data_IF_716884787381
#
_entry.id   IF_716884787381
#
_cell.length_a   1.000
_cell.length_b   1.000
_cell.length_c   1.000
_cell.angle_alpha   90.00
_cell.angle_beta   90.00
_cell.angle_gamma   90.00
#
_symmetry.space_group_name_H-M   'P 1'
#
loop_
_entity.id
_entity.type
_entity.pdbx_description
1 polymer ?
#
# COMPACT_ATOMS: atom_id res chain seq x y z
N UNK A 1 -15.63 18.89 4.77
CA UNK A 1 -14.17 19.24 5.00
C UNK A 1 -13.35 19.81 3.85
N UNK A 2 -12.52 21.04 3.96
CA UNK A 2 -12.61 21.90 3.00
C UNK A 2 -11.42 20.86 1.76
N UNK A 3 -11.07 20.71 0.54
CA UNK A 3 -10.91 20.14 0.08
C UNK A 3 -8.92 20.27 0.20
N UNK A 4 -8.42 21.70 0.43
CA UNK A 4 -7.29 22.12 0.60
C UNK A 4 -6.94 21.75 2.19
N UNK A 5 -7.31 21.54 2.89
CA UNK A 5 -6.91 21.04 3.75
C UNK A 5 -6.63 19.95 4.01
N UNK A 6 -7.68 19.09 3.14
CA UNK A 6 -7.00 17.68 3.00
C UNK A 6 -5.72 17.67 1.96
N UNK A 7 -5.33 18.07 1.42
CA UNK A 7 -4.25 18.24 0.19
C UNK A 7 -3.11 18.56 1.21
N UNK A 8 -3.01 19.44 1.80
CA UNK A 8 -1.80 20.00 2.52
C UNK A 8 -1.59 19.34 4.03
N UNK A 9 -2.81 18.48 4.38
CA UNK A 9 -2.42 17.33 5.40
C UNK A 9 -1.66 16.25 4.57
N UNK A 10 -1.56 16.03 3.42
CA UNK A 10 -1.37 14.84 2.97
C UNK A 10 -0.11 14.73 2.49
N UNK A 11 0.30 16.37 1.95
CA UNK A 11 1.79 17.00 1.67
C UNK A 11 2.57 16.32 2.90
N UNK A 12 2.30 17.20 4.15
CA UNK A 12 2.70 17.23 5.48
C UNK A 12 3.09 15.64 5.95
N UNK A 13 1.96 14.76 5.56
CA UNK A 13 2.30 13.54 6.10
C UNK A 13 3.07 12.77 5.20
N UNK A 14 3.14 12.87 3.86
CA UNK A 14 3.83 11.99 3.06
C UNK A 14 5.76 12.82 2.80
N UNK A 15 5.53 14.37 3.23
CA UNK A 15 6.99 14.65 3.99
C UNK A 15 7.43 14.15 5.30
N UNK A 16 6.91 13.89 6.35
CA UNK A 16 6.83 13.12 7.09
C UNK A 16 7.43 12.02 7.14
N UNK A 17 7.01 11.13 6.30
CA UNK A 17 7.18 9.26 5.69
C UNK A 17 8.75 9.68 5.14
N UNK A 18 8.84 10.60 4.04
CA UNK A 18 10.14 10.63 3.21
C UNK A 18 11.37 11.40 4.09
N UNK A 19 11.23 11.83 5.06
CA UNK A 19 11.92 12.56 6.01
C UNK A 19 12.21 11.27 6.83
N UNK A 20 11.79 10.46 7.01
CA UNK A 20 11.58 9.50 7.99
C UNK A 20 12.67 8.13 7.91
N UNK A 21 13.90 8.16 8.88
CA UNK A 21 15.42 7.47 8.83
C UNK A 21 15.03 5.84 8.78
N UNK A 22 14.61 5.62 7.34
CA UNK A 22 14.36 4.12 7.42
C UNK A 22 15.45 3.02 7.18
N UNK A 23 15.26 1.63 7.82
CA UNK A 23 16.65 1.18 7.49
C UNK A 23 16.74 0.83 6.57
N UNK A 24 17.87 0.42 5.76
CA UNK A 24 18.66 -0.45 4.46
C UNK A 24 17.31 -1.21 4.00
N UNK A 25 16.74 -1.76 4.92
CA UNK A 25 15.83 -3.33 4.45
C UNK A 25 14.35 -2.81 3.90
N UNK A 26 14.25 -1.67 4.05
CA UNK A 26 13.23 -1.08 3.81
C UNK A 26 12.43 -0.22 3.17
N UNK A 27 11.77 -0.28 2.06
CA UNK A 27 11.03 1.18 1.19
C UNK A 27 9.98 1.46 1.98
N UNK A 28 9.62 2.52 1.91
CA UNK A 28 8.14 3.02 1.53
C UNK A 28 7.79 3.79 0.56
N UNK A 29 6.26 3.39 -0.01
CA UNK A 29 5.65 4.21 -1.43
C UNK A 29 5.11 4.78 -0.70
N UNK A 30 4.64 5.72 -1.24
CA UNK A 30 3.99 6.77 -1.13
C UNK A 30 3.07 7.99 -2.64
N UNK A 31 2.42 8.14 -3.04
CA UNK A 31 1.43 8.92 -3.88
C UNK A 31 1.32 10.31 -3.43
N UNK A 32 2.20 11.60 -3.65
CA UNK A 32 2.19 13.01 -3.99
C UNK A 32 1.50 13.35 -5.16
N UNK A 33 0.19 13.75 -4.57
CA UNK A 33 -0.59 13.86 -6.28
C UNK A 33 -0.62 12.97 -7.12
N UNK A 34 -0.03 13.20 -8.41
CA UNK A 34 -0.16 11.92 -9.34
C UNK A 34 1.26 11.37 -9.41
N UNK A 35 2.96 11.97 -8.32
CA UNK A 35 3.55 11.42 -9.02
C UNK A 35 3.65 10.01 -7.50
N UNK A 36 4.59 9.56 -7.63
CA UNK A 36 4.77 7.91 -6.82
C UNK A 36 6.59 8.38 -6.24
N UNK A 37 6.16 8.51 -5.11
CA UNK A 37 7.75 8.30 -4.63
C UNK A 37 7.59 7.41 -3.67
N UNK A 38 9.35 7.24 -3.97
CA UNK A 38 10.02 6.15 -3.61
C UNK A 38 10.91 6.34 -2.83
N UNK A 39 10.66 6.05 -1.09
CA UNK A 39 11.99 6.51 0.06
C UNK A 39 12.38 4.86 0.44
N UNK A 40 13.92 5.31 0.43
CA UNK A 40 14.96 4.33 0.72
C UNK A 40 14.92 2.87 -0.38
N UNK A 41 14.58 3.20 -1.30
CA UNK A 41 14.81 2.60 -2.70
C UNK A 41 15.36 3.30 -3.82
N UNK A 42 15.74 2.65 -4.75
CA UNK A 42 16.36 3.40 -6.22
C UNK A 42 15.11 3.45 -7.25
N UNK A 43 13.86 2.61 -7.14
CA UNK A 43 13.08 2.66 -7.92
C UNK A 43 12.39 3.30 -8.41
N UNK A 44 12.03 4.36 -9.35
CA UNK A 44 11.17 5.62 -9.32
C UNK A 44 9.74 4.72 -10.18
N UNK A 45 8.45 4.98 -9.60
CA UNK A 45 7.59 4.68 -10.58
C UNK A 45 7.09 6.12 -11.36
N UNK A 46 5.92 5.27 -12.25
CA UNK A 46 5.36 6.16 -13.30
C UNK A 46 4.27 6.94 -12.91
N UNK A 47 3.71 7.84 -13.01
CA UNK A 47 2.75 8.65 -13.11
C UNK A 47 1.52 7.83 -12.30
N UNK A 48 0.78 7.78 -11.07
CA UNK A 48 -0.29 6.93 -10.97
C UNK A 48 -1.59 7.88 -11.20
N UNK A 49 -1.72 7.65 -12.35
CA UNK A 49 -3.64 8.26 -13.09
C UNK A 49 -5.18 7.34 -12.30
N UNK A 50 -4.87 6.69 -11.51
CA UNK A 50 -6.03 6.05 -10.89
C UNK A 50 -6.83 6.96 -10.13
N UNK A 51 -8.30 7.12 -10.41
CA UNK A 51 -8.99 8.30 -9.89
C UNK A 51 -9.06 7.91 -8.64
N UNK A 52 -9.39 6.84 -7.91
CA UNK A 52 -9.47 6.50 -7.04
C UNK A 52 -8.41 6.04 -5.74
N UNK A 53 -7.77 6.57 -4.43
CA UNK A 53 -7.01 6.20 -3.68
C UNK A 53 -6.77 4.74 -3.30
N UNK A 54 -7.78 4.49 -3.34
CA UNK A 54 -7.91 2.96 -2.95
C UNK A 54 -7.75 1.97 -3.78
N UNK A 55 -7.40 2.13 -5.26
CA UNK A 55 -7.03 1.21 -6.52
C UNK A 55 -5.31 1.64 -6.34
N UNK A 56 -5.32 2.46 -5.98
CA UNK A 56 -3.58 2.94 -6.20
C UNK A 56 -2.52 2.10 -5.64
N UNK A 57 -3.36 1.78 -3.97
CA UNK A 57 -2.42 0.41 -3.06
C UNK A 57 -2.15 -0.66 -4.41
N UNK A 58 -3.03 -1.27 -4.76
CA UNK A 58 -2.64 -2.31 -5.91
C UNK A 58 -1.78 -2.02 -6.65
N UNK A 59 -0.98 -0.71 -7.62
CA UNK A 59 -0.06 -0.24 -8.10
C UNK A 59 0.88 -0.37 -7.34
N UNK A 60 1.47 0.21 -6.09
CA UNK A 60 2.39 0.24 -5.45
C UNK A 60 2.56 -1.47 -4.92
N UNK A 61 1.73 -2.13 -4.34
CA UNK A 61 2.24 -3.80 -4.21
C UNK A 61 2.53 -4.34 -4.92
N UNK A 62 2.22 -3.64 -6.63
CA UNK A 62 2.62 -4.86 -7.64
C UNK A 62 4.33 -3.88 -7.30
N UNK A 63 4.24 -3.00 -8.32
CA UNK A 63 5.46 -2.13 -8.07
C UNK A 63 6.71 -2.89 -7.16
N UNK A 64 6.08 -2.83 -5.84
CA UNK A 64 6.85 -3.82 -4.28
C UNK A 64 7.40 -4.86 -5.09
N UNK A 65 6.58 -5.87 -5.60
CA UNK A 65 6.68 -7.08 -5.63
C UNK A 65 7.38 -6.88 -7.38
N UNK A 66 7.24 -6.51 -8.13
CA UNK A 66 8.32 -6.30 -9.39
C UNK A 66 9.36 -6.27 -9.30
N UNK A 67 10.00 -4.80 -8.14
CA UNK A 67 11.63 -4.36 -7.25
C UNK A 67 11.55 -5.47 -6.43
N UNK A 68 11.99 -6.89 -6.26
CA UNK A 68 12.16 -7.89 -5.64
C UNK A 68 11.30 -7.97 -4.13
N UNK A 69 10.63 -7.13 -3.88
CA UNK A 69 9.77 -7.39 -2.48
C UNK A 69 9.49 -8.10 -2.25
N UNK A 70 9.97 -9.08 -1.66
CA UNK A 70 9.08 -10.63 -0.77
C UNK A 70 8.16 -10.27 -0.45
N UNK A 71 8.17 -9.45 0.54
CA UNK A 71 7.25 -9.38 1.97
C UNK A 71 6.85 -7.66 1.70
N UNK A 72 5.30 -7.63 1.18
CA UNK A 72 4.50 -6.20 1.22
C UNK A 72 3.80 -6.14 2.34
N UNK A 73 3.65 -4.91 3.30
CA UNK A 73 2.68 -4.25 4.07
C UNK A 73 1.83 -3.28 3.88
N UNK A 74 1.22 -3.94 3.78
CA UNK A 74 -0.24 -2.71 3.40
C UNK A 74 -1.02 -2.28 4.50
N UNK A 75 -0.97 -0.78 5.40
CA UNK A 75 -1.66 0.18 6.33
C UNK A 75 -2.47 0.74 5.63
N UNK A 76 -3.46 0.67 6.28
CA UNK A 76 -5.33 1.30 6.09
C UNK A 76 -5.88 1.18 7.17
N UNK A 77 -6.50 2.01 7.21
CA UNK A 77 -8.10 2.57 7.89
C UNK A 77 -9.27 2.06 7.33
N UNK A 78 -9.27 2.22 5.42
CA UNK A 78 -10.46 1.96 4.76
C UNK A 78 -10.44 0.33 4.65
N UNK A 79 -11.78 0.05 4.54
CA UNK A 79 -12.69 -1.22 4.38
C UNK A 79 -12.11 -1.51 2.78
N UNK A 80 -12.30 -0.41 1.44
CA UNK A 80 -12.85 -0.64 0.51
C UNK A 80 -11.12 -0.96 -0.08
N UNK A 81 -10.39 -0.91 0.46
CA UNK A 81 -8.90 -1.21 0.06
C UNK A 81 -8.66 -2.29 0.99
N UNK A 82 -8.79 -3.37 1.77
CA UNK A 82 -8.95 -4.75 2.18
C UNK A 82 -9.93 -5.15 0.94
N UNK A 83 -10.80 -4.43 0.99
CA UNK A 83 -12.11 -5.76 -0.50
C UNK A 83 -11.14 -5.53 -1.74
N UNK A 84 -10.83 -4.63 -2.24
CA UNK A 84 -10.08 -4.45 -3.33
C UNK A 84 -9.06 -5.40 -3.23
N UNK A 85 -8.24 -5.31 -2.13
CA UNK A 85 -6.81 -6.56 -2.14
C UNK A 85 -7.32 -7.75 -2.03
N UNK A 86 -8.52 -8.15 -1.58
CA UNK A 86 -8.36 -9.46 -1.43
C UNK A 86 -9.49 -10.41 -2.36
N UNK A 87 -9.77 -9.17 -3.59
CA UNK A 87 -10.45 -9.59 -5.12
C UNK A 87 -9.07 -9.53 -5.72
N UNK A 88 -7.95 -8.79 -5.88
CA UNK A 88 -7.15 -8.93 -6.83
C UNK A 88 -6.13 -10.03 -5.91
N UNK A 89 -6.23 -10.72 -4.91
CA UNK A 89 -5.50 -11.76 -4.31
C UNK A 89 -4.65 -12.73 -5.00
N UNK A 90 -5.88 -13.13 -6.04
CA UNK A 90 -5.76 -14.48 -6.89
C UNK A 90 -4.51 -14.21 -7.67
N UNK A 91 -4.96 -13.37 -8.41
CA UNK A 91 -4.10 -12.31 -9.56
C UNK A 91 -2.31 -12.39 -9.39
N UNK A 92 -2.45 -11.32 -8.18
CA UNK A 92 -1.28 -11.37 -7.09
C UNK A 92 -0.27 -12.61 -6.89
N UNK A 93 -1.58 -13.61 -6.46
CA UNK A 93 -0.34 -14.50 -5.83
C UNK A 93 0.05 -15.74 -7.27
N UNK A 94 -0.88 -15.31 -8.25
CA UNK A 94 -0.17 -16.21 -9.78
C UNK A 94 0.55 -15.08 -10.04
N UNK A 95 0.70 -13.94 -10.65
CA UNK A 95 1.97 -13.41 -11.17
C UNK A 95 2.93 -13.46 -9.95
N UNK A 96 2.84 -13.52 -8.69
CA UNK A 96 4.10 -13.54 -7.77
C UNK A 96 3.84 -14.71 -6.31
N UNK A 97 3.80 -15.93 -7.09
CA UNK A 97 3.31 -17.22 -6.33
C UNK A 97 4.35 -17.02 -4.57
N UNK A 98 5.45 -16.42 -4.72
CA UNK A 98 6.23 -16.09 -3.26
C UNK A 98 5.96 -15.03 -2.28
N UNK A 99 4.66 -14.05 -2.95
CA UNK A 99 4.60 -12.82 -2.16
C UNK A 99 3.89 -12.67 -1.42
N UNK A 100 4.26 -12.27 0.23
CA UNK A 100 3.76 -12.69 1.37
C UNK A 100 3.28 -11.42 1.38
N UNK A 101 1.97 -11.21 1.59
CA UNK A 101 1.20 -9.62 1.44
C UNK A 101 0.22 -9.59 2.65
N UNK A 102 0.68 -8.40 3.58
CA UNK A 102 -0.04 -8.16 4.95
C UNK A 102 -0.78 -6.65 5.14
N UNK A 103 -1.89 -7.16 5.74
CA UNK A 103 -2.56 -5.62 5.58
C UNK A 103 -2.53 -5.31 7.47
N UNK A 104 -2.26 -4.47 7.70
CA UNK A 104 -2.28 -3.87 8.80
C UNK A 104 -3.39 -2.67 8.58
N UNK A 105 -4.33 -3.21 9.29
CA UNK A 105 -5.96 -2.57 9.40
C UNK A 105 -6.09 -2.10 10.70
N UNK A 106 -6.71 -0.56 10.28
CA UNK A 106 -7.10 0.38 11.66
C UNK A 106 -6.21 1.57 12.45
N UNK A 107 -6.76 2.07 13.82
CA UNK A 107 -5.81 3.00 14.27
C UNK A 107 -5.63 2.35 15.91
N UNK A 108 -4.71 3.36 16.56
CA UNK A 108 -4.53 3.20 17.90
C UNK A 108 -4.57 1.84 18.36
N UNK A 109 -5.84 1.38 19.49
CA UNK A 109 -6.15 0.50 20.21
C UNK A 109 -6.60 -0.52 19.20
N UNK A 110 -7.29 0.10 17.89
CA UNK A 110 -8.02 -1.23 17.54
C UNK A 110 -6.94 -0.79 15.97
N UNK A 111 -5.74 -1.38 16.20
CA UNK A 111 -4.47 -1.95 15.44
C UNK A 111 -4.94 -3.89 14.93
N UNK A 112 -5.23 -4.13 13.77
CA UNK A 112 -5.26 -5.82 13.59
C UNK A 112 -4.43 -5.78 12.49
N UNK A 113 -3.84 -7.14 12.45
CA UNK A 113 -2.50 -7.90 11.15
C UNK A 113 -3.03 -8.77 10.98
N UNK A 114 -3.90 -8.90 9.63
CA UNK A 114 -4.23 -9.70 9.46
C UNK A 114 -3.25 -10.35 7.85
N UNK A 115 -2.73 -11.39 7.84
CA UNK A 115 -2.65 -12.25 6.60
C UNK A 115 -4.03 -11.86 5.28
N UNK A 116 -3.24 -11.50 4.18
CA UNK A 116 -4.52 -11.60 3.01
C UNK A 116 -4.89 -13.08 2.92
N UNK A 117 -4.23 -13.60 2.92
CA UNK A 117 -4.79 -15.21 3.09
C UNK A 117 -5.93 -15.89 3.58
N UNK A 118 -5.53 -15.19 5.04
CA UNK A 118 -6.57 -15.48 6.01
C UNK A 118 -7.75 -14.83 5.75
N UNK A 119 -8.11 -13.53 4.86
CA UNK A 119 -9.03 -13.24 4.51
C UNK A 119 -10.28 -13.53 3.62
N UNK A 120 -9.33 -13.91 2.46
CA UNK A 120 -9.43 -14.74 1.56
C UNK A 120 -9.82 -16.10 1.70
N UNK A 121 -9.16 -16.98 2.30
CA UNK A 121 -9.93 -18.07 2.07
C UNK A 121 -11.51 -18.41 2.60
N UNK A 122 -11.95 -17.94 3.63
CA UNK A 122 -13.18 -18.00 4.11
C UNK A 122 -13.94 -17.43 3.04
N UNK A 123 -14.08 -16.71 2.35
CA UNK A 123 -14.81 -16.00 1.41
C UNK A 123 -15.07 -16.90 -0.09
N UNK A 124 -14.48 -18.39 -0.16
CA UNK A 124 -14.51 -18.81 -1.19
C UNK A 124 -14.60 -20.70 -0.62
N UNK A 125 -14.89 -20.50 0.87
CA UNK A 125 -16.25 -21.98 1.26
C UNK A 125 -17.55 -21.78 1.32
#
# INVERSE_FOLDING_TARGET
MDAKNKTELFTFLTLKIENFAWSTSKCALATHGEAVVSIGGTSTMGHCNHEKANTRIVVHVVHALQHGAKTVQVRTVDTDVVVILVGVFHDLLTAYPFADIWIAFGMGKHFQFFFTLMVYVPLWE
#
